data_IF_337124703794
#
_entry.id   IF_337124703794
#
_cell.length_a   1.000
_cell.length_b   1.000
_cell.length_c   1.000
_cell.angle_alpha   90.00
_cell.angle_beta   90.00
_cell.angle_gamma   90.00
#
_symmetry.space_group_name_H-M   'P 1'
#
loop_
_entity.id
_entity.type
_entity.pdbx_description
1 polymer ?
#
# COMPACT_ATOMS: atom_id res chain seq x y z
N UNK A 1 -7.84 5.21 -10.38
CA UNK A 1 -9.04 4.72 -11.70
C UNK A 1 -9.30 5.65 -11.88
N UNK A 2 -10.36 7.09 -11.69
CA UNK A 2 -11.61 7.92 -12.14
C UNK A 2 -10.63 8.91 -13.51
N UNK A 3 -9.57 8.81 -13.24
CA UNK A 3 -8.45 9.98 -14.04
C UNK A 3 -8.34 9.30 -15.31
N UNK A 4 -7.61 7.86 -14.79
CA UNK A 4 -7.31 7.12 -16.23
C UNK A 4 -8.48 6.58 -16.86
N UNK A 5 -9.65 6.29 -16.34
CA UNK A 5 -10.48 6.01 -17.21
C UNK A 5 -11.23 6.77 -18.04
N UNK A 6 -11.24 8.39 -17.51
CA UNK A 6 -11.17 9.48 -18.42
C UNK A 6 -10.22 10.22 -19.37
N UNK A 7 -9.08 9.03 -19.45
CA UNK A 7 -8.62 9.29 -20.12
C UNK A 7 -8.38 7.98 -21.40
N UNK A 8 -8.64 7.16 -20.97
CA UNK A 8 -8.94 5.93 -21.66
C UNK A 8 -10.69 6.79 -22.94
N UNK A 9 -11.16 6.76 -22.22
CA UNK A 9 -12.53 6.99 -22.92
C UNK A 9 -12.07 8.73 -24.05
N UNK A 10 -11.16 8.98 -23.48
CA UNK A 10 -10.83 10.75 -24.62
C UNK A 10 -9.62 9.79 -25.58
N UNK A 11 -9.69 8.61 -25.69
CA UNK A 11 -9.09 8.44 -26.81
C UNK A 11 -7.45 7.51 -26.90
N UNK A 12 -7.38 8.50 -25.66
CA UNK A 12 -5.34 7.90 -24.89
C UNK A 12 -5.19 6.67 -24.82
N UNK A 13 -4.10 6.13 -25.47
CA UNK A 13 -3.31 4.88 -26.12
C UNK A 13 -2.15 5.03 -25.33
N UNK A 14 -1.45 4.34 -24.80
CA UNK A 14 -0.34 4.11 -23.96
C UNK A 14 0.79 4.12 -24.81
N UNK A 15 1.72 4.74 -25.19
CA UNK A 15 3.05 4.17 -26.01
C UNK A 15 4.69 4.54 -25.52
N UNK A 16 5.21 4.20 -25.82
CA UNK A 16 6.50 4.57 -25.56
C UNK A 16 7.35 5.90 -25.97
N UNK A 17 6.38 6.87 -26.16
CA UNK A 17 6.86 8.34 -26.42
C UNK A 17 6.42 9.27 -25.21
N UNK A 18 7.08 10.18 -25.75
CA UNK A 18 7.83 11.64 -24.58
C UNK A 18 6.19 12.30 -24.48
N UNK A 19 5.03 12.31 -25.34
CA UNK A 19 4.10 12.59 -24.90
C UNK A 19 3.20 12.15 -24.09
N UNK A 20 3.58 10.45 -24.07
CA UNK A 20 2.38 9.94 -22.87
C UNK A 20 3.31 9.96 -21.90
N UNK A 21 4.52 9.81 -21.24
CA UNK A 21 5.12 10.70 -20.47
C UNK A 21 4.97 11.57 -19.64
N UNK A 22 4.41 12.64 -20.63
CA UNK A 22 4.33 13.80 -19.86
C UNK A 22 2.69 14.04 -19.90
N UNK A 23 1.90 13.19 -20.13
CA UNK A 23 0.56 12.81 -20.13
C UNK A 23 0.50 12.17 -18.49
N UNK A 24 1.48 11.17 -18.63
CA UNK A 24 1.15 10.39 -16.80
C UNK A 24 1.90 12.09 -15.68
N UNK A 25 3.05 12.60 -16.32
CA UNK A 25 2.96 13.56 -15.11
C UNK A 25 2.30 14.45 -14.84
N UNK A 26 1.11 14.92 -15.73
CA UNK A 26 -0.39 15.24 -15.59
C UNK A 26 -0.50 14.76 -14.42
N UNK A 27 -1.16 13.31 -15.16
CA UNK A 27 -1.97 12.92 -13.97
C UNK A 27 -1.82 12.95 -12.65
N UNK A 28 -0.24 11.90 -12.12
CA UNK A 28 0.22 12.16 -11.19
C UNK A 28 0.13 13.58 -10.31
N UNK A 29 0.41 14.78 -11.03
CA UNK A 29 0.00 16.17 -10.54
C UNK A 29 -1.19 16.26 -9.97
N UNK A 30 -2.20 15.75 -10.69
CA UNK A 30 -3.82 16.17 -10.41
C UNK A 30 -3.66 14.76 -9.06
N UNK A 31 -3.59 13.96 -9.10
CA UNK A 31 -3.96 12.79 -8.61
C UNK A 31 -3.55 13.49 -6.66
N UNK A 32 -2.13 14.27 -6.96
CA UNK A 32 -1.16 14.68 -5.59
C UNK A 32 -2.05 15.89 -5.44
N UNK A 33 -2.31 16.67 -6.21
CA UNK A 33 -2.91 18.24 -5.47
C UNK A 33 -4.22 17.80 -4.77
N UNK A 34 -5.26 16.52 -5.36
CA UNK A 34 -6.80 16.32 -4.91
C UNK A 34 -6.15 15.47 -3.62
N UNK A 35 -5.54 14.30 -3.13
CA UNK A 35 -4.81 14.54 -2.09
C UNK A 35 -4.72 15.32 -1.19
N UNK A 36 -3.92 16.05 -1.45
CA UNK A 36 -3.72 17.46 -0.57
C UNK A 36 -4.57 17.54 0.44
N UNK A 37 -5.36 18.17 -1.02
CA UNK A 37 -6.72 19.01 -0.62
C UNK A 37 -7.85 18.08 0.12
N UNK A 38 -8.00 16.90 0.15
CA UNK A 38 -8.47 15.48 0.66
C UNK A 38 -8.12 15.77 2.26
N UNK A 39 -6.61 15.55 2.19
CA UNK A 39 -5.92 15.06 3.75
C UNK A 39 -6.33 16.42 4.81
N UNK A 40 -6.57 17.80 3.66
CA UNK A 40 -6.57 18.94 4.89
C UNK A 40 -8.36 18.87 4.99
N UNK A 41 -8.93 18.59 4.79
CA UNK A 41 -10.38 18.22 4.51
C UNK A 41 -10.99 17.55 5.75
N UNK A 42 -10.04 16.22 5.51
CA UNK A 42 -10.19 15.45 6.43
C UNK A 42 -9.51 15.53 7.73
N UNK A 43 -8.39 16.51 8.01
CA UNK A 43 -7.86 16.48 9.11
C UNK A 43 -8.34 18.21 9.65
N UNK A 44 -9.38 18.68 9.15
CA UNK A 44 -10.30 19.92 9.58
C UNK A 44 -11.24 19.07 10.49
N UNK A 45 -12.23 18.10 9.62
CA UNK A 45 -13.05 16.98 10.01
C UNK A 45 -12.90 16.24 11.77
N UNK A 46 -10.91 15.70 11.78
CA UNK A 46 -10.26 15.10 12.95
C UNK A 46 -10.96 16.41 13.58
N UNK A 47 -10.23 17.47 13.40
CA UNK A 47 -9.90 18.79 14.62
C UNK A 47 -11.24 18.81 14.89
N UNK A 48 -12.36 18.91 14.03
CA UNK A 48 -13.83 19.30 14.64
C UNK A 48 -14.49 17.98 15.54
N UNK A 49 -13.77 16.74 15.55
CA UNK A 49 -14.23 15.38 16.42
C UNK A 49 -13.13 15.58 18.04
N UNK A 50 -12.38 16.42 18.02
CA UNK A 50 -11.63 16.53 19.00
C UNK A 50 -10.06 16.17 18.54
N UNK A 51 -9.83 15.88 17.35
CA UNK A 51 -8.29 15.16 17.62
C UNK A 51 -7.29 16.28 18.14
N UNK A 52 -6.63 15.54 19.11
CA UNK A 52 -5.30 16.21 19.62
C UNK A 52 -4.00 15.82 19.34
N UNK A 53 -4.16 15.91 17.34
CA UNK A 53 -2.53 15.23 17.32
C UNK A 53 -2.15 14.29 17.59
N UNK A 54 -3.15 13.08 18.33
CA UNK A 54 -2.48 11.74 18.22
C UNK A 54 -3.60 10.88 17.53
N UNK A 55 -3.08 9.95 16.33
CA UNK A 55 -3.46 8.84 15.63
C UNK A 55 -3.83 7.87 16.44
N UNK A 56 -4.96 7.69 16.98
CA UNK A 56 -5.65 6.42 17.52
C UNK A 56 -6.10 4.92 16.77
N UNK A 57 -4.78 4.52 16.74
CA UNK A 57 -5.67 2.91 15.94
C UNK A 57 -6.90 2.33 16.31
N UNK A 58 -7.43 2.29 16.34
CA UNK A 58 -8.95 0.92 16.06
C UNK A 58 -8.41 -0.06 15.75
N UNK A 59 -7.39 -0.72 15.31
CA UNK A 59 -6.54 -1.49 15.09
C UNK A 59 -6.39 -2.12 16.33
N UNK A 60 -6.47 -3.07 17.04
CA UNK A 60 -6.06 -3.85 18.51
C UNK A 60 -5.61 -5.00 17.48
N UNK A 61 -4.52 -5.33 18.08
CA UNK A 61 -3.42 -5.73 17.43
C UNK A 61 -3.88 -7.74 17.98
N UNK A 62 -4.74 -8.00 17.99
CA UNK A 62 -5.43 -9.76 18.33
C UNK A 62 -4.24 -10.38 18.08
N UNK A 63 -3.53 -10.90 18.52
CA UNK A 63 -2.79 -12.39 18.67
C UNK A 63 -3.40 -13.51 17.93
N UNK A 64 -3.38 -13.54 16.96
CA UNK A 64 -4.72 -15.22 16.63
C UNK A 64 -4.04 -16.17 16.83
N UNK A 65 -4.64 -17.24 16.91
CA UNK A 65 -4.19 -18.23 16.90
C UNK A 65 -3.62 -18.93 15.51
N UNK A 66 -4.24 -18.58 14.54
CA UNK A 66 -3.94 -18.44 13.42
C UNK A 66 -2.09 -18.25 13.10
N UNK A 67 -1.90 -16.89 14.07
CA UNK A 67 -0.71 -16.22 13.53
C UNK A 67 0.50 -17.21 14.54
N UNK A 68 0.01 -17.69 15.60
CA UNK A 68 0.60 -18.92 16.10
C UNK A 68 1.24 -20.16 15.40
N UNK A 69 0.41 -20.85 14.99
CA UNK A 69 0.60 -21.95 14.04
C UNK A 69 0.98 -21.51 13.11
N UNK A 70 1.13 -20.49 12.14
CA UNK A 70 1.62 -19.80 10.91
C UNK A 70 2.98 -19.93 11.30
N UNK A 71 3.59 -18.93 12.62
CA UNK A 71 4.63 -18.61 13.38
C UNK A 71 5.53 -20.54 13.44
N UNK A 72 4.81 -21.34 14.39
CA UNK A 72 5.39 -22.78 13.99
C UNK A 72 5.64 -23.29 13.44
N UNK A 73 4.67 -23.17 12.25
CA UNK A 73 4.78 -24.11 10.70
C UNK A 73 6.12 -23.11 9.50
N UNK A 74 6.36 -22.07 9.66
CA UNK A 74 7.49 -20.99 9.56
C UNK A 74 8.74 -21.62 9.95
N UNK A 75 8.83 -21.68 11.27
CA UNK A 75 9.93 -22.23 12.30
C UNK A 75 10.46 -23.60 11.88
N UNK A 76 9.55 -24.37 11.97
CA UNK A 76 9.85 -25.98 11.57
C UNK A 76 10.28 -26.11 9.66
N UNK A 77 9.83 -25.18 9.11
CA UNK A 77 10.37 -25.12 7.36
C UNK A 77 11.88 -24.46 7.31
N UNK A 78 11.84 -23.49 8.32
CA UNK A 78 13.61 -23.22 7.97
C UNK A 78 14.21 -24.01 8.65
N UNK A 79 14.30 -24.62 10.06
CA UNK A 79 15.06 -25.72 10.63
C UNK A 79 15.25 -26.94 9.67
N UNK A 80 14.32 -27.15 8.69
CA UNK A 80 13.81 -28.43 8.41
C UNK A 80 15.06 -28.46 6.97
N UNK A 81 15.28 -26.91 6.32
CA UNK A 81 15.99 -26.92 5.37
C UNK A 81 17.57 -26.79 5.99
N UNK A 82 17.77 -25.82 7.09
CA UNK A 82 19.13 -25.74 7.43
C UNK A 82 19.47 -27.34 8.16
N UNK A 83 18.82 -28.31 8.14
CA UNK A 83 19.48 -29.66 8.28
C UNK A 83 19.31 -30.69 7.00
N UNK A 84 18.42 -29.72 6.01
CA UNK A 84 18.93 -30.62 4.86
C UNK A 84 20.15 -30.08 4.51
N UNK A 85 20.55 -28.63 4.18
CA UNK A 85 22.13 -28.27 3.89
C UNK A 85 22.95 -28.96 4.39
N UNK A 86 22.89 -29.46 5.83
CA UNK A 86 24.28 -29.83 6.51
C UNK A 86 24.19 -30.92 6.48
N UNK A 87 22.82 -32.41 6.09
CA UNK A 87 23.26 -33.30 5.38
C UNK A 87 23.67 -33.34 4.04
N UNK A 88 23.30 -32.29 3.60
CA UNK A 88 24.00 -32.62 1.57
C UNK A 88 25.44 -32.18 1.76
N UNK A 89 25.91 -31.28 2.99
CA UNK A 89 27.30 -30.50 2.96
C UNK A 89 27.91 -31.80 3.41
N UNK A 90 27.56 -32.71 4.38
CA UNK A 90 28.53 -33.88 5.23
C UNK A 90 28.67 -34.88 4.70
#
# INVERSE_FOLDING_TARGET
>A
RRLLRSASIRGFRPTSNLHTYKTYAYLIGMIFVRASDRAERVYKAMLCRGFAGRFYSLHEFSFSRLDLIWLVVMTIAIIGLEILEWVKIA
#
